data_IF_665788427563
#
_entry.id   IF_665788427563
#
_cell.length_a   1.000
_cell.length_b   1.000
_cell.length_c   1.000
_cell.angle_alpha   90.00
_cell.angle_beta   90.00
_cell.angle_gamma   90.00
#
_symmetry.space_group_name_H-M   'P 1'
#
loop_
_entity.id
_entity.type
_entity.pdbx_description
1 polymer ?
#
# COMPACT_ATOMS: atom_id res chain seq x y z
N UNK A 1 11.48 -21.16 9.97
CA UNK A 1 11.81 -19.81 9.52
C UNK A 1 12.68 -19.58 9.92
N UNK A 2 14.35 -19.24 9.12
CA UNK A 2 15.88 -18.75 9.72
C UNK A 2 15.55 -17.35 10.30
N UNK A 3 16.11 -16.80 11.74
CA UNK A 3 16.19 -16.03 12.15
C UNK A 3 17.26 -14.81 11.39
N UNK A 4 17.29 -15.20 10.08
CA UNK A 4 18.19 -13.96 9.33
C UNK A 4 16.74 -13.62 8.32
N UNK A 5 16.53 -14.34 7.37
CA UNK A 5 15.39 -14.42 6.99
C UNK A 5 14.40 -13.09 7.27
N UNK A 6 13.61 -13.06 8.42
CA UNK A 6 13.03 -12.36 9.32
C UNK A 6 13.55 -11.37 9.35
N UNK A 7 14.93 -11.13 9.51
CA UNK A 7 15.82 -9.22 10.05
C UNK A 7 15.73 -9.22 8.41
N UNK A 8 15.90 -9.98 7.46
CA UNK A 8 16.09 -9.35 5.96
C UNK A 8 14.20 -8.48 5.83
N UNK A 9 13.67 -9.74 6.00
CA UNK A 9 12.17 -9.15 5.74
C UNK A 9 12.00 -7.17 6.62
N UNK A 10 12.04 -7.52 7.88
CA UNK A 10 12.30 -6.25 8.21
C UNK A 10 13.10 -5.20 8.18
N UNK A 11 14.50 -5.31 7.38
CA UNK A 11 14.85 -4.43 6.99
C UNK A 11 14.41 -3.96 5.55
N UNK A 12 13.70 -4.57 4.72
CA UNK A 12 13.27 -4.14 3.56
C UNK A 12 11.93 -3.58 4.24
N UNK A 13 11.25 -3.78 4.58
CA UNK A 13 10.15 -2.74 5.57
C UNK A 13 10.97 -1.83 6.06
N UNK A 14 11.74 -1.96 6.40
CA UNK A 14 12.98 -0.39 7.22
C UNK A 14 12.96 0.77 5.96
N UNK A 15 12.86 0.07 4.76
CA UNK A 15 13.11 1.05 4.04
C UNK A 15 12.28 2.29 3.79
N UNK A 16 10.85 1.15 3.90
CA UNK A 16 9.48 2.57 3.32
C UNK A 16 9.25 3.61 4.39
N UNK A 17 10.60 3.99 5.89
CA UNK A 17 10.29 4.65 6.49
C UNK A 17 11.14 6.23 5.92
N UNK A 18 12.03 5.48 5.08
CA UNK A 18 13.06 6.62 4.44
C UNK A 18 12.92 7.09 3.02
N UNK A 19 12.28 6.22 2.56
CA UNK A 19 11.55 6.29 1.04
C UNK A 19 10.66 7.49 0.87
N UNK A 20 10.46 8.21 0.46
CA UNK A 20 9.56 9.86 0.69
C UNK A 20 8.76 9.22 -0.09
N UNK A 21 7.43 9.87 -0.12
CA UNK A 21 6.25 10.12 -1.38
C UNK A 21 6.76 10.91 -2.37
N UNK A 22 7.06 10.25 -3.63
CA UNK A 22 7.90 11.05 -5.27
C UNK A 22 7.18 12.00 -5.21
N UNK A 23 5.51 12.34 -5.59
CA UNK A 23 4.41 13.03 -5.81
C UNK A 23 5.01 13.81 -5.07
N UNK A 24 5.02 14.13 -3.14
CA UNK A 24 5.56 15.38 -2.90
C UNK A 24 6.83 16.35 -2.83
N UNK A 25 7.68 15.11 -3.11
CA UNK A 25 9.14 16.13 -3.51
C UNK A 25 8.88 16.33 -4.27
N UNK A 26 8.29 15.44 -5.63
CA UNK A 26 8.38 16.60 -6.98
C UNK A 26 7.88 18.05 -7.15
N UNK A 27 6.74 18.03 -6.14
CA UNK A 27 6.24 19.34 -5.35
C UNK A 27 6.69 20.38 -4.69
N UNK A 28 8.06 19.76 -4.28
CA UNK A 28 8.84 20.72 -3.60
C UNK A 28 8.48 20.99 -2.28
N UNK A 29 7.62 19.95 -1.38
CA UNK A 29 7.14 19.81 0.15
C UNK A 29 8.02 19.72 0.82
N UNK A 30 8.56 20.50 1.29
CA UNK A 30 9.02 20.89 2.51
C UNK A 30 8.72 19.55 3.48
N UNK A 31 10.00 18.48 4.15
CA UNK A 31 9.69 17.42 4.91
C UNK A 31 8.34 16.37 4.67
N UNK A 32 8.43 15.94 3.24
CA UNK A 32 6.81 15.29 2.71
C UNK A 32 7.40 13.85 3.42
N UNK A 33 6.01 12.96 3.87
CA UNK A 33 5.57 11.84 4.25
C UNK A 33 6.30 11.08 3.60
N UNK A 34 6.70 9.80 4.20
CA UNK A 34 7.26 8.77 4.06
C UNK A 34 5.68 7.65 3.34
N UNK A 35 6.75 6.76 2.63
CA UNK A 35 5.28 5.63 2.43
C UNK A 35 4.77 5.01 3.51
N UNK A 36 5.60 5.01 4.35
CA UNK A 36 5.38 4.36 5.35
C UNK A 36 4.36 4.78 6.79
N UNK A 37 4.39 6.68 6.19
CA UNK A 37 3.24 7.38 6.76
C UNK A 37 1.66 6.94 5.77
N UNK A 38 1.67 6.89 4.63
CA UNK A 38 0.97 7.08 3.85
C UNK A 38 0.06 5.66 4.19
N UNK A 39 1.08 4.31 4.52
CA UNK A 39 0.27 3.21 4.37
C UNK A 39 -0.62 2.95 6.09
N UNK A 40 0.31 3.75 6.98
CA UNK A 40 -0.94 3.25 8.12
C UNK A 40 -1.83 4.89 8.45
N UNK A 41 -1.82 5.48 7.65
CA UNK A 41 -2.89 6.19 7.74
C UNK A 41 -3.99 5.36 6.95
N UNK A 42 -3.86 4.63 5.96
CA UNK A 42 -4.79 4.61 5.56
C UNK A 42 -5.62 3.29 6.19
N UNK A 43 -4.38 2.39 7.00
CA UNK A 43 -4.80 1.14 7.44
C UNK A 43 -6.12 1.88 8.85
N UNK A 44 -5.50 2.80 9.21
CA UNK A 44 -6.29 3.56 9.95
C UNK A 44 -8.04 3.62 9.63
N UNK A 45 -8.03 4.04 8.19
CA UNK A 45 -9.15 4.35 7.97
C UNK A 45 -9.99 2.99 7.43
N UNK A 46 -9.06 2.35 7.40
CA UNK A 46 -9.66 0.75 7.26
C UNK A 46 -9.91 -0.37 8.79
N UNK A 47 -9.42 0.36 10.01
CA UNK A 47 -9.84 0.23 11.30
C UNK A 47 -10.82 0.81 11.43
N UNK A 48 -10.88 2.14 10.85
CA UNK A 48 -12.28 2.77 11.78
C UNK A 48 -13.60 2.45 11.16
N UNK A 49 -13.59 1.74 10.62
CA UNK A 49 -14.67 1.13 10.08
C UNK A 49 -15.90 0.45 11.07
N UNK A 50 -17.16 0.58 11.10
CA UNK A 50 -17.63 0.39 12.41
C UNK A 50 -18.64 -1.41 11.85
N UNK A 51 -18.16 -1.68 10.80
CA UNK A 51 -18.81 -3.15 10.50
C UNK A 51 -18.04 -3.59 9.08
N UNK A 52 -18.28 -4.84 8.82
CA UNK A 52 -17.94 -5.62 7.67
C UNK A 52 -18.87 -5.30 6.79
N UNK A 53 -19.56 -4.65 6.78
CA UNK A 53 -20.35 -4.06 5.60
C UNK A 53 -20.44 -2.59 5.40
N UNK A 54 -20.46 -2.08 4.32
CA UNK A 54 -20.68 -1.14 3.62
C UNK A 54 -22.38 -0.70 2.93
N UNK A 55 -22.26 0.34 3.30
CA UNK A 55 -23.73 0.89 2.77
C UNK A 55 -23.38 2.11 1.28
N UNK A 56 -23.41 1.39 0.14
CA UNK A 56 -23.17 2.26 -0.66
C UNK A 56 -24.88 3.63 -1.09
N UNK A 57 -24.35 4.72 -1.58
CA UNK A 57 -25.19 5.94 -1.68
C UNK A 57 -26.74 5.22 -2.00
N UNK A 58 -27.12 4.66 -3.25
CA UNK A 58 -27.65 3.79 -3.20
C UNK A 58 -28.72 3.11 -2.44
N UNK A 59 -28.34 2.24 -1.48
CA UNK A 59 -28.84 1.61 -0.58
C UNK A 59 -28.33 0.34 -0.07
N UNK A 60 -27.35 0.01 -1.15
CA UNK A 60 -27.11 -1.11 -1.45
C UNK A 60 -26.17 -1.98 0.05
N UNK A 61 -26.40 -2.93 -0.03
CA UNK A 61 -25.05 -3.09 1.41
C UNK A 61 -24.28 -4.35 0.65
N UNK A 62 -22.65 -4.17 0.74
CA UNK A 62 -21.54 -4.65 0.06
C UNK A 62 -21.22 -5.35 1.49
N UNK A 63 -20.43 -6.94 1.85
CA UNK A 63 -19.90 -7.14 2.66
C UNK A 63 -18.74 -6.87 2.15
N UNK A 64 -17.77 -6.90 3.09
CA UNK A 64 -15.82 -6.13 3.51
C UNK A 64 -15.29 -6.94 4.81
N UNK A 65 -14.47 -7.84 4.31
CA UNK A 65 -13.34 -8.56 5.47
C UNK A 65 -12.65 -7.31 5.63
N UNK A 66 -12.64 -6.66 7.21
CA UNK A 66 -12.09 -5.46 7.64
C UNK A 66 -10.68 -5.30 7.79
N UNK A 67 -10.82 -6.63 8.35
CA UNK A 67 -8.88 -7.24 9.08
C UNK A 67 -8.27 -7.22 7.50
N UNK A 68 -8.95 -8.09 6.60
CA UNK A 68 -8.55 -8.08 5.18
C UNK A 68 -7.81 -6.78 4.13
N UNK A 69 -8.83 -5.72 4.54
CA UNK A 69 -8.84 -3.91 4.07
C UNK A 69 -7.48 -3.46 5.15
N UNK A 70 -6.80 -3.68 6.35
CA UNK A 70 -6.43 -3.25 7.19
C UNK A 70 -4.92 -4.19 6.60
N UNK A 71 -4.91 -5.55 6.48
CA UNK A 71 -3.62 -6.05 5.74
C UNK A 71 -3.23 -5.81 4.88
N UNK A 72 -4.45 -5.41 3.46
CA UNK A 72 -3.99 -4.97 2.38
C UNK A 72 -3.57 -3.75 2.54
N UNK A 73 -4.04 -2.73 3.42
CA UNK A 73 -3.36 -1.49 2.95
C UNK A 73 -1.91 -0.88 3.22
N UNK A 74 -1.57 -2.31 4.36
CA UNK A 74 -0.30 -2.41 5.09
C UNK A 74 0.92 -3.16 4.28
N UNK A 75 0.32 -3.74 3.07
CA UNK A 75 0.90 -4.08 2.34
C UNK A 75 1.34 -3.77 1.13
N UNK A 76 -0.18 -2.78 0.48
CA UNK A 76 -0.28 -2.64 -1.18
C UNK A 76 1.03 -2.01 -1.83
N UNK A 77 1.97 -0.49 -0.96
CA UNK A 77 3.02 -0.04 -1.61
C UNK A 77 4.45 -1.06 -1.14
N UNK A 78 4.24 -2.06 -0.59
CA UNK A 78 5.40 -2.79 0.19
C UNK A 78 6.65 -3.07 -1.14
N UNK A 79 6.40 -3.35 -2.31
CA UNK A 79 7.09 -3.30 -3.61
C UNK A 79 7.94 -2.01 -3.21
N UNK A 80 7.21 -0.70 -2.83
CA UNK A 80 8.30 0.53 -3.57
C UNK A 80 9.40 0.03 -2.39
N UNK A 81 9.78 -0.34 -1.52
CA UNK A 81 10.68 -0.62 -0.67
C UNK A 81 12.00 -1.04 -1.89
N UNK A 82 11.90 -1.91 -2.12
CA UNK A 82 12.82 -2.20 -3.39
C UNK A 82 12.95 -1.59 -4.67
N UNK A 83 11.98 -0.78 -5.22
CA UNK A 83 11.61 -0.07 -6.64
C UNK A 83 11.63 1.31 -6.52
N UNK A 84 11.58 2.01 -5.44
CA UNK A 84 10.57 3.25 -5.24
C UNK A 84 9.49 3.39 -5.57
N UNK A 85 8.87 4.37 -5.41
CA UNK A 85 7.91 5.21 -5.74
C UNK A 85 7.63 5.57 -6.92
N UNK A 86 6.52 5.18 -7.87
CA UNK A 86 6.99 5.60 -8.75
C UNK A 86 5.37 6.32 -9.68
N UNK A 87 5.83 7.48 -9.61
CA UNK A 87 4.52 8.67 -10.31
C UNK A 87 4.14 8.35 -12.07
N UNK A 88 3.23 9.13 -11.88
CA UNK A 88 2.80 9.26 -13.25
C UNK A 88 3.56 10.25 -14.66
N UNK A 89 4.67 11.03 -13.68
CA UNK A 89 6.21 11.85 -14.59
C UNK A 89 7.06 11.07 -14.65
N UNK A 90 6.90 9.60 -13.70
CA UNK A 90 8.09 9.20 -14.39
C UNK A 90 7.50 8.01 -15.44
N UNK A 91 9.03 8.15 -16.50
CA UNK A 91 8.72 7.96 -17.98
C UNK A 91 8.73 6.51 -18.27
N UNK A 92 8.00 6.06 -17.06
CA UNK A 92 7.37 3.78 -17.31
C UNK A 92 6.54 3.45 -17.60
N UNK A 93 6.25 2.69 -18.37
CA UNK A 93 5.34 2.18 -18.83
C UNK A 93 4.05 1.37 -17.72
N UNK A 94 2.79 1.25 -17.55
CA UNK A 94 2.12 0.22 -16.91
C UNK A 94 2.67 -0.81 -16.56
N UNK A 95 3.03 -1.66 -17.74
CA UNK A 95 3.52 -3.00 -17.57
C UNK A 95 4.82 -3.19 -16.95
N UNK A 96 5.69 -2.03 -17.45
CA UNK A 96 7.26 -2.06 -16.60
C UNK A 96 7.36 -1.76 -15.44
N UNK A 97 5.97 -0.91 -14.69
CA UNK A 97 5.93 -0.69 -13.57
C UNK A 97 5.61 -1.85 -12.98
N UNK A 98 4.09 -2.85 -13.05
CA UNK A 98 3.54 -3.98 -12.99
C UNK A 98 4.70 -5.12 -12.67
N UNK A 99 5.43 -5.35 -13.81
CA UNK A 99 6.65 -6.38 -13.78
C UNK A 99 7.76 -5.92 -12.56
N UNK A 100 8.13 -4.43 -12.75
CA UNK A 100 9.23 -4.11 -11.28
C UNK A 100 8.52 -4.62 -10.19
N UNK A 101 7.56 -4.37 -10.20
CA UNK A 101 6.70 -4.15 -8.46
C UNK A 101 6.57 -5.63 -8.36
N UNK A 102 6.19 -7.18 -9.35
CA UNK A 102 5.75 -7.55 -9.28
C UNK A 102 7.13 -8.65 -8.64
N UNK A 103 7.97 -8.37 -9.36
CA UNK A 103 9.66 -9.04 -9.48
C UNK A 103 9.68 -8.73 -7.82
N UNK A 104 10.00 -7.59 -7.45
CA UNK A 104 10.68 -6.78 -5.82
C UNK A 104 9.12 -7.97 -4.73
N UNK A 105 7.56 -8.05 -5.27
CA UNK A 105 6.85 -9.05 -4.42
C UNK A 105 6.92 -9.86 -4.12
N UNK A 106 7.75 -10.63 -5.28
CA UNK A 106 8.45 -12.41 -4.92
C UNK A 106 9.38 -12.30 -4.67
N UNK A 107 10.48 -11.24 -4.76
CA UNK A 107 11.60 -11.48 -3.53
C UNK A 107 11.02 -11.24 -2.20
N UNK A 108 9.77 -10.20 -2.36
CA UNK A 108 9.78 -10.21 -0.80
C UNK A 108 9.18 -11.30 -0.01
N UNK A 109 8.32 -12.25 -0.71
CA UNK A 109 7.63 -13.73 -0.39
C UNK A 109 8.58 -14.18 -0.50
N UNK A 110 9.52 -14.62 -0.91
CA UNK A 110 10.72 -15.59 -1.32
C UNK A 110 11.69 -15.46 -0.21
N UNK A 111 12.09 -14.20 -0.18
CA UNK A 111 12.92 -13.94 1.68
C UNK A 111 12.39 -14.51 3.07
N UNK A 112 10.87 -14.18 2.98
CA UNK A 112 10.10 -14.80 3.89
C UNK A 112 10.25 -16.72 4.28
N UNK A 113 9.78 -16.89 3.08
CA UNK A 113 9.73 -18.69 2.60
C UNK A 113 8.74 -19.05 3.57
N UNK A 114 7.69 -18.61 3.48
CA UNK A 114 6.76 -19.00 4.83
C UNK A 114 4.81 -18.77 4.09
N UNK A 115 3.95 -19.68 4.89
CA UNK A 115 3.20 -19.37 4.53
C UNK A 115 2.33 -18.02 4.55
N UNK A 116 3.25 -16.98 5.58
CA UNK A 116 2.83 -15.07 5.57
C UNK A 116 3.95 -14.15 4.33
N UNK A 117 4.45 -15.07 3.72
CA UNK A 117 4.74 -14.53 2.28
C UNK A 117 4.07 -14.53 1.48
N UNK A 118 3.48 -15.67 1.13
CA UNK A 118 2.37 -16.06 0.61
C UNK A 118 1.29 -15.26 0.53
N UNK A 119 0.54 -14.91 1.83
CA UNK A 119 -0.72 -14.17 2.34
C UNK A 119 -0.51 -12.88 2.36
N UNK A 120 1.07 -12.17 2.21
CA UNK A 120 1.44 -11.16 2.03
C UNK A 120 1.58 -10.23 0.31
N UNK A 121 2.11 -11.76 -0.56
CA UNK A 121 2.10 -11.44 -1.95
C UNK A 121 0.73 -11.39 -2.40
N UNK A 122 -0.50 -12.29 -1.66
CA UNK A 122 -1.68 -12.53 -2.41
C UNK A 122 -2.34 -11.57 -2.32
N UNK A 123 -2.46 -10.61 -1.12
CA UNK A 123 -3.09 -9.68 -0.72
C UNK A 123 -2.83 -7.94 -1.87
N UNK A 124 -1.27 -8.30 -2.03
CA UNK A 124 -0.56 -7.04 -3.03
C UNK A 124 -1.56 -7.52 -4.49
N UNK A 125 -1.22 -8.95 -4.65
CA UNK A 125 -1.97 -9.80 -5.69
C UNK A 125 -3.22 -8.78 -6.07
N UNK A 126 -3.78 -8.99 -5.21
CA UNK A 126 -5.56 -8.86 -5.30
C UNK A 126 -5.51 -7.09 -5.42
N UNK A 127 -4.87 -6.56 -4.23
CA UNK A 127 -5.06 -5.35 -4.73
C UNK A 127 -5.21 -4.08 -5.87
N UNK A 128 -3.66 -5.22 -6.43
CA UNK A 128 -3.32 -4.71 -8.35
C UNK A 128 -4.09 -4.98 -9.27
N UNK A 129 -4.95 -6.07 -9.02
CA UNK A 129 -5.43 -6.69 -9.79
C UNK A 129 -6.99 -6.05 -9.51
N UNK A 130 -7.63 -5.37 -8.33
CA UNK A 130 -8.91 -4.76 -7.78
C UNK A 130 -10.05 -5.68 -8.21
N UNK A 131 -9.92 -6.87 -7.54
CA UNK A 131 -10.89 -8.02 -7.79
C UNK A 131 -12.04 -7.60 -6.97
N UNK A 132 -11.35 -7.84 -5.87
CA UNK A 132 -12.58 -7.60 -4.95
C UNK A 132 -13.30 -6.26 -3.74
N UNK A 133 -14.09 -6.49 -2.78
CA UNK A 133 -14.54 -4.96 -2.74
C UNK A 133 -13.54 -4.80 -1.82
N UNK A 134 -12.59 -5.60 -1.13
CA UNK A 134 -11.43 -5.31 -0.29
C UNK A 134 -10.85 -4.33 -0.96
N UNK A 135 -10.38 -4.94 -2.17
CA UNK A 135 -8.85 -4.48 -2.57
C UNK A 135 -9.73 -2.74 -3.52
N UNK A 136 -11.03 -2.84 -4.18
CA UNK A 136 -11.39 -1.14 -4.16
C UNK A 136 -11.39 -0.51 -3.20
N UNK A 137 -11.93 -0.90 -2.49
CA UNK A 137 -12.05 0.10 -0.97
C UNK A 137 -10.71 0.71 -0.69
N UNK A 138 -9.56 -0.01 -0.74
CA UNK A 138 -8.40 0.22 -0.08
C UNK A 138 -7.80 0.63 -1.06
N UNK A 139 -7.92 0.74 -2.66
CA UNK A 139 -8.13 1.77 -3.63
C UNK A 139 -8.23 3.60 -3.52
N UNK A 140 -9.27 3.47 -2.72
CA UNK A 140 -10.71 4.19 -2.78
C UNK A 140 -9.85 4.91 -1.41
N UNK A 141 -9.25 4.47 -0.41
CA UNK A 141 -8.33 4.80 0.57
C UNK A 141 -7.24 5.36 0.36
N UNK A 142 -6.45 4.87 -0.68
CA UNK A 142 -5.32 5.59 -1.38
C UNK A 142 -5.23 6.96 -1.97
N UNK A 143 -6.35 7.08 -2.61
CA UNK A 143 -6.99 8.41 -3.16
C UNK A 143 -7.45 9.24 -2.23
N UNK A 144 -8.31 8.65 -1.29
CA UNK A 144 -8.60 9.62 -0.38
C UNK A 144 -7.90 10.42 0.71
N UNK A 145 -6.79 9.11 0.83
CA UNK A 145 -5.48 9.66 2.06
C UNK A 145 -4.88 10.50 1.27
N UNK A 146 -3.99 10.20 -0.25
CA UNK A 146 -3.28 11.07 -1.26
C UNK A 146 -3.78 12.86 -0.87
N UNK A 147 -5.46 12.81 -1.14
CA UNK A 147 -5.83 14.32 -1.14
C UNK A 147 -6.04 14.70 0.22
N UNK A 148 -6.34 14.17 0.74
CA UNK A 148 -6.20 14.48 2.83
C UNK A 148 -5.01 15.37 2.77
N UNK A 149 -3.79 14.26 2.45
CA UNK A 149 -2.61 14.67 2.77
C UNK A 149 -2.44 16.03 1.82
N UNK A 150 -2.63 15.94 0.83
CA UNK A 150 -2.83 17.84 -0.44
C UNK A 150 -3.19 18.72 0.49
N UNK A 151 -4.41 18.59 1.13
CA UNK A 151 -5.03 19.70 1.63
C UNK A 151 -4.37 19.98 3.11
N UNK A 152 -3.67 19.16 3.67
CA UNK A 152 -3.21 18.95 4.99
C UNK A 152 -2.08 20.22 4.65
N UNK A 153 -1.12 19.84 3.64
CA UNK A 153 0.42 20.63 2.89
C UNK A 153 -0.33 21.99 2.04
N UNK A 154 -1.42 22.33 1.87
CA UNK A 154 -2.02 22.96 1.32
C UNK A 154 -2.02 24.47 2.47
N UNK A 155 -2.20 23.93 3.62
CA UNK A 155 -3.03 24.73 4.93
C UNK A 155 -1.60 25.02 5.92
N UNK A 156 0.00 24.46 5.80
CA UNK A 156 0.81 24.64 6.06
C UNK A 156 1.35 26.05 5.94
#
# INVERSE_FOLDING_TARGET
MESNNLLQFYKICGMLKTTKRTGWVNNEIHLPESISDHMHRMSMFAMSLDSDTLKKKDGTIVKIDKTKCIKMALVHDLAESLVGDFTPFDNISKQDKSNLENGAMIKIKDTLGSSAGEEIYQLWQEYEDATSNEALLVKDFDKFEMILQALEYEKR
#
